data_IF_718164228762
#
_entry.id   IF_718164228762
#
_cell.length_a   1.000
_cell.length_b   1.000
_cell.length_c   1.000
_cell.angle_alpha   90.00
_cell.angle_beta   90.00
_cell.angle_gamma   90.00
#
_symmetry.space_group_name_H-M   'P 1'
#
loop_
_entity.id
_entity.type
_entity.pdbx_description
1 polymer ?
#
# COMPACT_ATOMS: atom_id res chain seq x y z
N UNK A 1 14.89 7.03 -8.36
CA UNK A 1 13.86 6.55 -7.25
C UNK A 1 14.86 5.91 -6.21
N UNK A 2 14.50 5.62 -5.36
CA UNK A 2 15.09 5.42 -4.07
C UNK A 2 15.09 3.55 -4.13
N UNK A 3 15.59 2.91 -4.64
CA UNK A 3 15.59 1.22 -4.28
C UNK A 3 15.34 1.28 -2.99
N UNK A 4 14.48 1.38 -2.22
CA UNK A 4 14.12 0.88 -0.84
C UNK A 4 14.14 -0.59 -0.51
N UNK A 5 15.72 -0.79 -0.42
CA UNK A 5 16.29 -2.42 -0.38
C UNK A 5 15.16 -2.82 0.86
N UNK A 6 14.37 -3.56 0.58
CA UNK A 6 13.48 -4.18 1.59
C UNK A 6 14.27 -5.73 1.02
N UNK A 7 15.05 -6.20 1.81
CA UNK A 7 15.55 -7.73 1.85
C UNK A 7 15.18 -8.92 1.45
N UNK A 8 13.65 -8.73 1.09
CA UNK A 8 11.92 -9.61 1.54
C UNK A 8 12.04 -10.31 -0.24
N UNK A 9 12.43 -9.41 -1.07
CA UNK A 9 11.92 -9.56 -2.15
C UNK A 9 12.79 -10.64 -2.93
N UNK A 10 12.81 -11.60 -2.77
CA UNK A 10 13.23 -12.80 -2.87
C UNK A 10 12.15 -13.97 -4.09
N UNK A 11 11.12 -13.08 -3.88
CA UNK A 11 9.87 -13.11 -4.57
C UNK A 11 9.77 -12.24 -5.98
N UNK A 12 10.00 -12.37 -7.08
CA UNK A 12 9.92 -11.53 -8.23
C UNK A 12 8.54 -11.00 -8.77
N UNK A 13 7.30 -11.92 -8.08
CA UNK A 13 6.22 -11.83 -8.36
C UNK A 13 5.82 -10.67 -6.89
N UNK A 14 6.23 -10.51 -5.92
CA UNK A 14 5.92 -9.55 -4.97
C UNK A 14 6.65 -8.17 -5.12
N UNK A 15 7.70 -7.81 -5.89
CA UNK A 15 8.33 -6.80 -6.66
C UNK A 15 7.74 -6.87 -7.70
N UNK A 16 7.17 -7.07 -8.47
CA UNK A 16 6.41 -6.64 -9.33
C UNK A 16 4.72 -6.18 -8.98
N UNK A 17 4.60 -6.92 -8.26
CA UNK A 17 3.29 -6.35 -7.46
C UNK A 17 3.41 -4.95 -6.56
N UNK A 18 4.59 -4.59 -5.84
CA UNK A 18 4.65 -3.53 -5.06
C UNK A 18 4.70 -2.28 -6.46
N UNK A 19 5.38 -2.52 -7.60
CA UNK A 19 5.89 -1.93 -8.71
C UNK A 19 4.40 -1.20 -9.53
N UNK A 20 3.33 -2.27 -9.85
CA UNK A 20 1.44 -2.21 -10.14
C UNK A 20 1.01 -1.45 -8.83
N UNK A 21 1.44 -1.50 -8.01
CA UNK A 21 0.58 -0.87 -6.77
C UNK A 21 0.70 0.57 -6.47
N UNK A 22 1.93 0.96 -6.74
CA UNK A 22 3.19 1.68 -6.20
C UNK A 22 2.94 2.79 -8.04
N UNK A 23 2.45 2.33 -9.00
CA UNK A 23 2.54 3.02 -10.45
C UNK A 23 1.10 3.47 -10.37
N UNK A 24 -0.20 2.71 -9.85
CA UNK A 24 -1.05 2.90 -9.59
C UNK A 24 -1.88 3.68 -8.67
N UNK A 25 -1.09 4.06 -7.20
CA UNK A 25 -1.55 4.95 -6.63
C UNK A 25 -0.89 6.18 -6.46
N UNK A 26 0.05 6.22 -7.44
CA UNK A 26 1.44 7.44 -7.90
C UNK A 26 0.23 8.09 -8.90
N UNK A 27 -0.04 7.42 -10.03
CA UNK A 27 -1.10 7.96 -10.95
C UNK A 27 -2.39 8.19 -10.12
N UNK A 28 -3.34 7.83 -9.41
CA UNK A 28 -4.27 8.24 -8.69
C UNK A 28 -4.66 9.45 -7.89
N UNK A 29 -3.37 10.11 -7.63
CA UNK A 29 -2.67 10.96 -6.78
C UNK A 29 -3.34 10.73 -5.15
N UNK A 30 -3.76 9.50 -5.19
CA UNK A 30 -4.12 8.92 -3.49
C UNK A 30 -2.67 9.07 -2.25
N UNK A 31 -1.88 8.60 -3.08
CA UNK A 31 -0.56 9.14 -2.03
C UNK A 31 -0.18 10.43 -1.38
N UNK A 32 -1.09 10.54 0.35
CA UNK A 32 -0.82 11.56 0.83
C UNK A 32 0.56 11.76 1.14
N UNK A 33 1.05 10.53 1.65
CA UNK A 33 2.44 10.63 2.34
C UNK A 33 3.12 9.35 1.50
N UNK A 34 4.54 9.75 0.79
CA UNK A 34 4.98 8.96 -0.08
C UNK A 34 5.80 7.69 1.11
N UNK A 35 6.03 8.28 1.68
CA UNK A 35 6.77 7.14 3.12
C UNK A 35 5.65 6.71 3.81
N UNK A 36 4.67 7.11 4.11
CA UNK A 36 3.37 6.12 4.62
C UNK A 36 3.19 5.15 3.49
N UNK A 37 2.74 5.70 2.45
CA UNK A 37 2.33 4.35 1.36
C UNK A 37 3.55 3.72 0.92
N UNK A 38 4.77 4.15 0.42
CA UNK A 38 5.79 2.82 0.69
C UNK A 38 5.99 1.63 1.92
N UNK A 39 5.55 2.13 3.05
CA UNK A 39 6.16 1.12 3.99
C UNK A 39 4.45 0.30 4.07
N UNK A 40 3.18 1.19 3.94
CA UNK A 40 2.45 -0.12 4.12
C UNK A 40 2.23 -0.65 2.90
N UNK A 41 2.53 -0.39 1.60
CA UNK A 41 2.34 -0.96 0.14
C UNK A 41 3.10 -2.72 0.32
N UNK A 42 5.15 -2.25 1.26
CA UNK A 42 5.94 -3.25 1.42
C UNK A 42 5.16 -3.98 2.51
N UNK A 43 5.14 -3.87 3.47
CA UNK A 43 4.63 -4.49 5.01
C UNK A 43 2.97 -5.45 4.12
N UNK A 44 2.31 -4.81 3.59
CA UNK A 44 1.12 -5.52 3.40
C UNK A 44 1.20 -6.85 2.24
N UNK A 45 2.73 -6.04 0.98
CA UNK A 45 2.85 -7.46 0.24
C UNK A 45 3.46 -8.37 0.89
N UNK A 46 4.55 -8.29 1.62
CA UNK A 46 5.80 -9.57 2.38
C UNK A 46 4.10 -10.41 3.21
N UNK A 47 3.28 -9.84 3.97
CA UNK A 47 2.53 -11.03 4.32
C UNK A 47 1.87 -11.41 3.30
N UNK A 48 1.59 -11.51 2.07
CA UNK A 48 0.88 -11.87 1.53
C UNK A 48 1.72 -12.69 0.50
N UNK A 49 3.01 -12.24 0.55
CA UNK A 49 4.03 -13.59 0.31
C UNK A 49 3.97 -14.36 1.36
N UNK A 50 4.55 -13.96 2.63
CA UNK A 50 4.18 -15.55 3.68
C UNK A 50 2.91 -15.71 3.79
N UNK A 51 1.66 -15.86 3.39
CA UNK A 51 0.61 -16.62 3.16
C UNK A 51 0.47 -17.20 2.10
N UNK A 52 2.11 -17.17 1.26
CA UNK A 52 1.79 -17.90 -0.16
C UNK A 52 1.25 -17.48 -0.89
N UNK A 53 0.76 -16.22 -1.12
CA UNK A 53 0.52 -15.94 -2.56
C UNK A 53 1.79 -15.98 -3.83
N UNK A 54 1.24 -16.41 -5.04
CA UNK A 54 2.39 -16.28 -6.07
C UNK A 54 1.83 -15.33 -6.97
N UNK A 55 0.73 -14.81 -7.11
CA UNK A 55 -0.10 -14.17 -8.23
C UNK A 55 0.00 -12.49 -7.66
N UNK A 56 1.23 -11.65 -8.49
CA UNK A 56 1.65 -10.65 -8.36
C UNK A 56 0.33 -9.47 -8.57
N UNK A 57 -0.53 -9.91 -9.81
CA UNK A 57 -1.92 -9.28 -10.19
C UNK A 57 -2.99 -9.09 -8.66
N UNK A 58 -2.80 -9.89 -8.06
CA UNK A 58 -3.51 -10.73 -7.16
C UNK A 58 -3.51 -10.04 -5.86
N UNK A 59 -2.68 -9.41 -5.59
CA UNK A 59 -1.47 -8.87 -4.30
C UNK A 59 -1.32 -7.87 -4.72
N UNK A 60 -1.24 -6.88 -5.98
CA UNK A 60 -0.98 -5.70 -6.07
C UNK A 60 -2.51 -4.89 -5.79
N UNK A 61 -3.66 -5.73 -6.61
CA UNK A 61 -5.62 -5.24 -6.08
C UNK A 61 -5.39 -5.25 -4.93
N UNK A 62 -5.12 -6.45 -4.27
CA UNK A 62 -4.91 -6.26 -2.57
C UNK A 62 -4.76 -4.88 -2.01
N UNK A 63 -3.64 -5.31 -2.10
CA UNK A 63 -2.51 -4.00 -1.28
C UNK A 63 -3.29 -2.40 -2.03
N UNK A 64 -3.48 -2.27 -3.47
CA UNK A 64 -4.34 -0.76 -3.37
C UNK A 64 -5.62 -1.09 -2.80
N UNK A 65 -6.87 -2.20 -2.78
CA UNK A 65 -7.81 -1.92 -2.41
C UNK A 65 -7.56 -1.73 -0.51
N UNK A 66 -6.93 -2.43 0.25
CA UNK A 66 -6.17 -2.00 1.57
C UNK A 66 -6.17 -0.50 1.41
N UNK A 67 -4.81 -0.39 1.02
CA UNK A 67 -4.53 0.92 1.02
C UNK A 67 -5.70 2.38 0.79
N UNK A 68 -6.42 2.23 -0.15
CA UNK A 68 -7.56 2.85 -0.26
C UNK A 68 -8.53 3.03 1.43
N UNK A 69 -8.95 1.76 1.20
CA UNK A 69 -9.81 1.62 2.84
C UNK A 69 -8.77 2.45 4.05
N UNK A 70 -7.66 2.16 4.33
CA UNK A 70 -6.74 2.94 5.26
C UNK A 70 -6.65 4.44 5.09
N UNK A 71 -6.76 4.65 3.54
CA UNK A 71 -6.50 6.71 3.48
C UNK A 71 -8.32 7.13 3.70
N UNK A 72 -9.58 5.67 3.26
CA UNK A 72 -10.71 6.68 3.78
C UNK A 72 -11.15 6.37 5.39
N UNK A 73 -10.71 5.38 6.02
CA UNK A 73 -10.64 5.62 7.36
C UNK A 73 -10.02 6.86 8.17
N UNK A 74 -8.94 6.79 7.87
CA UNK A 74 -8.11 8.17 8.17
C UNK A 74 -8.68 9.49 7.65
N UNK A 75 -9.55 9.82 6.78
CA UNK A 75 -10.39 10.60 6.65
C UNK A 75 -11.21 10.73 7.19
N UNK A 76 -12.33 9.90 7.83
CA UNK A 76 -13.35 10.06 8.48
C UNK A 76 -12.76 9.95 9.99
N UNK A 77 -11.86 9.81 10.23
CA UNK A 77 -11.08 9.70 11.63
C UNK A 77 -11.13 11.31 11.81
N UNK A 78 -10.29 11.85 10.70
CA UNK A 78 -10.00 13.76 10.96
C UNK A 78 -10.82 14.51 10.69
N UNK A 79 -12.38 13.96 10.41
CA UNK A 79 -13.93 14.45 10.13
C UNK A 79 -14.38 14.43 11.38
N UNK A 80 -14.29 13.23 12.25
CA UNK A 80 -14.69 13.07 12.98
C UNK A 80 -14.17 13.41 14.48
N UNK A 81 -12.95 13.51 14.54
CA UNK A 81 -12.45 14.80 15.83
C UNK A 81 -12.45 16.12 14.84
N UNK A 82 -12.99 16.36 13.98
CA UNK A 82 -13.61 17.98 13.79
C UNK A 82 -14.60 18.06 14.60
N UNK A 83 -15.60 17.10 14.56
CA UNK A 83 -17.10 17.75 14.95
C UNK A 83 -16.90 17.45 16.83
N UNK A 84 -16.39 16.99 17.42
CA UNK A 84 -16.34 16.76 18.61
C UNK A 84 -15.39 17.97 19.12
N UNK A 85 -14.98 18.94 18.84
CA UNK A 85 -14.17 20.51 18.83
C UNK A 85 -15.34 21.38 19.00
N UNK A 86 -17.03 21.43 18.67
CA UNK A 86 -17.32 22.23 18.45
C UNK A 86 -18.75 22.13 19.58
#
# INVERSE_FOLDING_TARGET
MAHIIFSDYRNPAAEQAYEIAWDFLARSGAIHDEFEACVFLAQRITMMVEEGQENRIRMANRAISEYQYHLENFCKRARGAAASRA
#
